data_IF_597362903403
#
_entry.id   IF_597362903403
#
_cell.length_a   1.000
_cell.length_b   1.000
_cell.length_c   1.000
_cell.angle_alpha   90.00
_cell.angle_beta   90.00
_cell.angle_gamma   90.00
#
_symmetry.space_group_name_H-M   'P 1'
#
loop_
_entity.id
_entity.type
_entity.pdbx_description
1 polymer ?
#
# COMPACT_ATOMS: atom_id res chain seq x y z
N UNK A 1 4.27 6.25 16.52
CA UNK A 1 5.18 7.52 16.47
C UNK A 1 5.57 7.81 15.34
N UNK A 2 5.44 9.65 14.96
CA UNK A 2 5.83 9.75 13.39
C UNK A 2 7.25 9.83 13.33
N UNK A 3 7.61 9.27 12.34
CA UNK A 3 8.98 9.34 12.03
C UNK A 3 9.00 9.43 10.45
N UNK A 4 10.58 9.67 10.00
CA UNK A 4 10.74 10.18 8.78
C UNK A 4 11.32 8.59 7.98
N UNK A 5 10.43 7.88 7.19
CA UNK A 5 11.15 6.40 6.24
C UNK A 5 11.97 7.44 5.21
N UNK A 6 13.13 6.92 4.94
CA UNK A 6 14.16 7.03 4.10
C UNK A 6 13.95 6.29 3.21
N UNK A 7 13.49 6.06 2.02
CA UNK A 7 13.68 5.29 0.96
C UNK A 7 14.70 4.83 0.41
N UNK A 8 14.91 4.13 -0.65
CA UNK A 8 16.34 4.01 -1.66
C UNK A 8 16.47 5.00 -2.25
N UNK A 9 17.63 5.44 -2.97
CA UNK A 9 17.92 7.25 -3.35
C UNK A 9 17.91 8.48 -2.82
N UNK A 10 17.29 8.62 -1.64
CA UNK A 10 17.26 9.55 -0.73
C UNK A 10 16.13 10.17 -0.53
N UNK A 11 14.79 9.65 -1.08
CA UNK A 11 13.95 10.10 -1.27
C UNK A 11 13.33 9.77 0.49
N UNK A 12 12.51 11.20 0.89
CA UNK A 12 11.87 10.72 2.19
C UNK A 12 10.32 10.45 2.73
N UNK A 13 9.41 10.13 2.85
CA UNK A 13 7.80 10.52 3.54
C UNK A 13 7.78 10.47 5.02
N UNK A 14 6.79 11.22 5.30
CA UNK A 14 6.36 10.74 7.00
C UNK A 14 5.65 9.29 7.04
N UNK A 15 5.74 8.95 8.05
CA UNK A 15 5.14 7.22 8.10
C UNK A 15 4.91 7.27 9.69
N UNK A 16 3.74 6.67 10.29
CA UNK A 16 3.37 6.37 11.49
C UNK A 16 4.08 5.41 11.47
N UNK A 17 4.98 4.89 12.45
CA UNK A 17 5.21 3.47 13.20
C UNK A 17 4.67 3.12 14.19
N UNK A 18 3.99 1.74 14.02
CA UNK A 18 4.14 1.39 15.46
C UNK A 18 3.41 -0.29 15.60
N UNK A 19 4.98 -1.14 16.02
CA UNK A 19 5.02 -2.36 16.32
C UNK A 19 5.31 -2.82 14.65
N UNK A 20 5.98 -2.81 13.96
CA UNK A 20 5.79 -3.24 12.49
C UNK A 20 4.77 -3.05 11.79
N UNK A 21 4.10 -2.26 12.06
CA UNK A 21 2.91 -1.42 10.92
C UNK A 21 3.13 0.05 10.97
N UNK A 22 3.19 -0.01 9.89
CA UNK A 22 3.33 1.87 9.17
C UNK A 22 2.03 2.29 8.83
N UNK A 23 1.81 3.78 9.00
CA UNK A 23 0.51 4.55 8.73
C UNK A 23 1.12 5.36 7.39
N UNK A 24 0.01 5.22 6.36
CA UNK A 24 0.62 6.62 4.97
C UNK A 24 -0.27 6.67 4.50
N UNK A 25 -0.25 8.00 4.28
CA UNK A 25 -1.65 8.53 2.64
C UNK A 25 -1.13 8.16 1.56
N UNK A 26 -2.21 7.93 0.86
CA UNK A 26 -1.98 7.68 -0.61
C UNK A 26 -1.15 8.58 -1.63
N UNK A 27 -1.61 10.18 -1.18
CA UNK A 27 -0.74 11.27 -1.35
C UNK A 27 0.61 10.92 -1.49
N UNK A 28 1.37 10.82 0.44
CA UNK A 28 2.63 11.06 0.59
C UNK A 28 3.35 9.23 -0.32
N UNK A 29 2.51 8.69 -0.53
CA UNK A 29 3.24 7.56 -1.21
C UNK A 29 3.23 7.46 -3.07
N UNK A 30 2.20 8.05 -3.60
CA UNK A 30 1.59 7.32 -5.12
C UNK A 30 2.19 9.09 -5.48
N UNK A 31 1.33 10.55 -5.12
CA UNK A 31 1.89 11.20 -5.60
C UNK A 31 2.70 11.64 -5.57
N UNK A 32 3.92 11.71 -4.51
CA UNK A 32 5.63 11.54 -4.20
C UNK A 32 6.38 10.85 -5.44
N UNK A 33 7.36 11.63 -6.01
CA UNK A 33 8.23 10.67 -6.54
C UNK A 33 9.00 9.22 -5.89
N UNK A 34 8.06 8.46 -5.26
CA UNK A 34 8.60 7.41 -4.99
C UNK A 34 8.78 6.61 -5.99
N UNK A 35 9.41 5.28 -6.10
CA UNK A 35 9.78 4.26 -7.19
C UNK A 35 9.64 3.04 -6.67
N UNK A 36 9.77 2.15 -7.37
CA UNK A 36 9.65 0.43 -7.06
C UNK A 36 10.83 0.07 -5.67
N UNK A 37 11.83 0.63 -5.88
CA UNK A 37 12.66 0.28 -4.39
C UNK A 37 12.48 0.23 -3.38
N UNK A 38 11.95 2.23 -3.28
CA UNK A 38 10.88 2.72 -1.45
C UNK A 38 10.00 1.62 -0.89
N UNK A 39 9.31 1.26 -2.06
CA UNK A 39 8.25 0.59 -1.82
C UNK A 39 8.65 -1.09 -0.83
N UNK A 40 9.67 -1.34 -1.58
CA UNK A 40 10.05 -3.25 -1.00
C UNK A 40 10.89 -2.94 0.29
N UNK A 41 11.91 -1.41 -0.08
CA UNK A 41 12.51 -0.78 1.79
C UNK A 41 11.29 -0.53 2.69
N UNK A 42 10.32 -0.33 1.81
CA UNK A 42 9.18 0.02 3.21
C UNK A 42 8.45 -1.22 3.75
N UNK A 43 8.53 -2.40 2.59
CA UNK A 43 7.63 -3.82 2.83
C UNK A 43 8.60 -4.35 4.05
N UNK A 44 10.21 -3.99 4.00
CA UNK A 44 10.62 -4.84 4.08
C UNK A 44 11.01 -4.28 6.02
N UNK A 45 10.81 -2.90 5.93
CA UNK A 45 10.73 -2.50 7.45
C UNK A 45 9.38 -2.87 8.06
N UNK A 46 8.37 -3.13 7.38
CA UNK A 46 7.10 -2.81 8.10
C UNK A 46 6.18 -3.58 7.42
N UNK A 47 6.28 -5.10 8.42
CA UNK A 47 4.94 -6.45 7.80
C UNK A 47 3.81 -5.70 7.26
N UNK A 48 3.24 -4.57 8.00
CA UNK A 48 1.78 -4.22 7.44
C UNK A 48 2.11 -2.44 7.38
N UNK A 49 1.12 -2.15 6.29
CA UNK A 49 1.12 -1.17 5.56
C UNK A 49 -0.14 -0.78 5.53
N UNK A 50 0.06 0.36 6.05
CA UNK A 50 -2.16 0.58 6.06
C UNK A 50 -2.11 2.01 5.28
N UNK A 51 -2.51 2.24 4.31
CA UNK A 51 -2.91 3.25 3.13
C UNK A 51 -4.30 3.88 3.22
N UNK A 52 -4.39 5.07 3.77
CA UNK A 52 -5.28 6.27 3.99
C UNK A 52 -5.61 6.90 2.45
N UNK A 53 -6.79 7.46 2.30
CA UNK A 53 -7.26 8.71 1.40
C UNK A 53 -6.95 8.21 -0.07
N UNK A 54 -7.13 6.47 -0.61
CA UNK A 54 -6.96 6.21 -1.69
C UNK A 54 -7.97 6.68 -2.28
N UNK A 55 -7.97 7.68 -3.62
CA UNK A 55 -9.30 8.43 -4.15
C UNK A 55 -9.55 6.88 -5.40
N UNK A 56 -10.65 7.31 -6.03
CA UNK A 56 -11.05 6.45 -7.29
C UNK A 56 -9.28 6.59 -8.32
N UNK A 57 -9.26 5.16 -8.62
CA UNK A 57 -8.12 5.53 -9.89
C UNK A 57 -9.12 5.80 -10.90
N UNK A 58 -9.59 6.54 -11.64
CA UNK A 58 -9.69 6.58 -12.82
C UNK A 58 -8.24 7.39 -13.71
N UNK A 59 -8.91 7.36 -15.27
CA UNK A 59 -7.67 6.85 -16.27
C UNK A 59 -6.83 8.75 -16.06
N UNK A 60 -7.03 9.60 -15.42
CA UNK A 60 -6.49 10.75 -15.22
C UNK A 60 -5.50 10.45 -14.41
N UNK A 61 -5.50 9.70 -13.34
CA UNK A 61 -4.80 9.45 -12.57
C UNK A 61 -3.69 8.04 -12.61
N UNK A 62 -3.42 7.49 -14.41
CA UNK A 62 -2.76 6.83 -14.22
C UNK A 62 -1.31 6.22 -13.57
N UNK A 63 -0.77 7.00 -13.51
CA UNK A 63 0.48 7.18 -13.26
C UNK A 63 0.82 7.08 -11.49
N UNK A 64 -0.66 7.17 -11.35
CA UNK A 64 -0.72 6.90 -9.42
C UNK A 64 -1.48 5.72 -9.24
N UNK A 65 -2.48 5.25 -10.92
CA UNK A 65 -3.26 3.60 -9.95
C UNK A 65 -1.37 2.76 -10.33
N UNK A 66 -0.80 3.25 -11.68
CA UNK A 66 0.66 2.24 -11.52
C UNK A 66 1.64 2.28 -10.45
N UNK A 67 1.34 2.81 -10.07
CA UNK A 67 2.23 3.42 -8.68
C UNK A 67 1.76 2.92 -7.95
N UNK A 68 0.46 2.81 -7.38
CA UNK A 68 -0.31 1.67 -6.56
C UNK A 68 -0.33 0.20 -7.12
N UNK A 69 -0.36 -0.16 -8.15
CA UNK A 69 0.22 -1.69 -8.73
C UNK A 69 1.91 -1.98 -8.12
N UNK A 70 2.47 -1.34 -8.25
CA UNK A 70 3.95 -1.57 -7.80
C UNK A 70 3.85 -1.87 -6.71
N UNK A 71 3.17 -1.10 -5.76
CA UNK A 71 2.94 -1.12 -4.17
C UNK A 71 2.59 -2.28 -3.77
N UNK A 72 0.84 -3.19 -4.09
CA UNK A 72 0.77 -4.27 -4.45
C UNK A 72 1.52 -5.49 -4.58
N UNK A 73 2.36 -5.40 -5.31
CA UNK A 73 3.66 -6.04 -5.98
C UNK A 73 5.09 -6.44 -4.89
N UNK A 74 5.42 -5.23 -4.23
CA UNK A 74 6.03 -5.08 -3.94
C UNK A 74 5.83 -5.54 -2.28
N UNK A 75 4.39 -5.08 -1.64
CA UNK A 75 3.71 -6.16 -0.58
C UNK A 75 3.75 -7.81 -0.77
N UNK A 76 3.43 -7.82 -1.93
CA UNK A 76 3.24 -9.29 -2.08
C UNK A 76 4.50 -9.97 -2.20
N UNK A 77 5.40 -9.10 -2.86
CA UNK A 77 6.81 -10.01 -3.08
C UNK A 77 7.62 -9.96 -1.32
N UNK A 78 7.08 -9.04 -0.66
CA UNK A 78 7.96 -9.18 0.61
C UNK A 78 6.97 -9.67 1.36
N UNK A 79 5.56 -10.47 0.89
CA UNK A 79 4.89 -10.84 2.26
C UNK A 79 4.68 -10.06 3.39
N UNK A 80 4.30 -8.88 2.83
CA UNK A 80 3.74 -7.38 3.99
C UNK A 80 2.05 -7.68 3.78
N UNK A 81 1.60 -7.42 4.77
CA UNK A 81 0.41 -7.02 4.57
C UNK A 81 -0.14 -5.92 3.97
N UNK A 82 -0.96 -5.07 3.17
CA UNK A 82 -1.67 -3.84 3.13
C UNK A 82 -2.85 -4.04 3.34
N UNK A 83 -3.36 -3.06 3.76
CA UNK A 83 -4.77 -1.95 4.22
C UNK A 83 -5.06 -1.04 3.77
N UNK A 84 -5.70 -1.02 2.35
CA UNK A 84 -5.97 0.24 2.02
C UNK A 84 -7.69 0.92 2.33
N UNK A 85 -7.59 2.14 2.49
CA UNK A 85 -8.57 2.34 2.81
C UNK A 85 -8.81 3.41 1.84
N UNK A 86 -10.16 3.39 1.00
CA UNK A 86 -10.81 4.07 -0.27
C UNK A 86 -11.14 5.14 0.58
N UNK A 87 -11.72 6.25 -0.76
CA UNK A 87 -12.66 7.16 -0.65
C UNK A 87 -14.07 7.19 -1.02
N UNK A 88 -13.95 6.35 -1.61
CA UNK A 88 -15.24 5.87 -2.84
C UNK A 88 -15.43 4.40 -2.08
N UNK A 89 -16.32 3.92 -2.29
CA UNK A 89 -17.20 2.55 -2.37
C UNK A 89 -16.60 1.90 -3.15
N UNK A 90 -16.14 0.56 -2.75
CA UNK A 90 -15.91 -0.61 -3.18
C UNK A 90 -16.24 -0.77 -4.61
N UNK A 91 -17.17 -0.75 -4.97
CA UNK A 91 -18.03 -0.78 -6.05
C UNK A 91 -18.00 0.12 -7.12
N UNK A 92 -17.57 1.15 -6.72
CA UNK A 92 -17.42 2.64 -7.55
C UNK A 92 -15.84 2.39 -8.03
N UNK A 93 -14.91 1.98 -7.26
CA UNK A 93 -13.39 2.00 -7.66
C UNK A 93 -13.07 0.94 -8.47
N UNK A 94 -13.87 -0.23 -8.16
CA UNK A 94 -13.74 -1.45 -9.03
C UNK A 94 -14.76 -1.41 -10.73
N UNK A 95 -15.57 0.04 -10.96
CA UNK A 95 -16.18 -0.09 -11.82
C UNK A 95 -15.70 -0.17 -13.16
N UNK A 96 -14.35 0.64 -13.22
CA UNK A 96 -13.79 0.61 -14.72
C UNK A 96 -12.67 -0.89 -14.51
N UNK A 97 -12.54 -2.04 -13.78
CA UNK A 97 -12.33 -3.65 -13.93
C UNK A 97 -13.33 -4.12 -14.68
N UNK A 98 -14.51 -3.64 -14.49
CA UNK A 98 -15.71 -4.11 -14.94
C UNK A 98 -15.40 -3.66 -16.88
N UNK A 99 -15.02 -2.61 -16.92
CA UNK A 99 -14.55 -2.18 -18.45
C UNK A 99 -13.45 -2.48 -18.78
N UNK A 100 -12.53 -3.44 -18.17
CA UNK A 100 -10.99 -3.72 -18.31
C UNK A 100 -11.53 -5.37 -18.31
N UNK A 101 -12.48 -5.93 -17.70
CA UNK A 101 -12.53 -7.05 -18.14
C UNK A 101 -13.25 -7.86 -19.88
N UNK A 102 -12.98 -7.10 -20.63
CA UNK A 102 -13.32 -6.85 -22.13
C UNK A 102 -11.21 -6.42 -22.47
N UNK A 103 -10.35 -6.16 -22.11
CA UNK A 103 -9.49 -5.86 -22.69
C UNK A 103 -8.31 -7.10 -21.80
N UNK A 104 -8.02 -8.31 -22.92
CA UNK A 104 -7.86 -9.61 -22.36
C UNK A 104 -6.05 -9.15 -21.59
N UNK A 105 -5.89 -10.34 -20.37
CA UNK A 105 -4.95 -10.60 -19.61
C UNK A 105 -3.64 -11.11 -20.27
N UNK A 106 -3.93 -11.09 -21.79
CA UNK A 106 -3.09 -12.14 -22.51
C UNK A 106 -1.00 -11.80 -22.48
N UNK A 107 -0.88 -10.53 -21.90
CA UNK A 107 0.54 -10.28 -22.11
C UNK A 107 1.17 -10.05 -20.93
N UNK A 108 1.12 -10.53 -19.47
CA UNK A 108 1.91 -10.95 -18.43
C UNK A 108 2.79 -12.03 -18.22
N UNK A 109 3.33 -12.34 -19.38
CA UNK A 109 4.57 -13.31 -18.37
C UNK A 109 5.64 -12.49 -18.23
N UNK A 110 6.67 -12.91 -17.51
CA UNK A 110 7.13 -14.18 -16.61
C UNK A 110 7.69 -14.23 -15.37
N UNK A 111 7.70 -15.27 -14.61
CA UNK A 111 8.47 -15.77 -13.58
C UNK A 111 8.52 -15.08 -12.38
N UNK A 112 8.39 -15.97 -11.04
CA UNK A 112 8.48 -16.99 -11.06
C UNK A 112 7.37 -17.80 -9.38
N UNK A 113 7.41 -18.70 -9.55
CA UNK A 113 8.37 -19.98 -8.70
C UNK A 113 7.35 -20.13 -6.95
N UNK A 114 6.70 -21.02 -7.12
CA UNK A 114 6.24 -21.94 -5.95
C UNK A 114 6.47 -21.47 -4.46
N UNK A 115 6.07 -21.54 -3.71
CA UNK A 115 5.94 -20.99 -2.21
C UNK A 115 5.18 -21.31 -1.14
N UNK A 116 4.47 -22.98 -0.66
CA UNK A 116 3.57 -22.89 0.43
C UNK A 116 4.27 -22.39 1.75
N UNK A 117 3.45 -21.38 2.26
CA UNK A 117 3.99 -20.59 3.61
C UNK A 117 2.77 -20.34 3.94
N UNK A 118 1.64 -21.17 4.91
CA UNK A 118 0.77 -20.79 5.89
C UNK A 118 1.23 -20.49 7.25
N UNK A 119 1.24 -18.75 7.02
CA UNK A 119 1.77 -18.58 8.83
C UNK A 119 1.10 -17.45 8.55
N UNK A 120 -0.36 -17.50 9.66
CA UNK A 120 -0.98 -16.43 9.72
C UNK A 120 -0.66 -15.47 11.01
N UNK A 121 0.06 -14.71 11.22
CA UNK A 121 -0.20 -13.71 12.24
C UNK A 121 -1.82 -12.82 12.33
N UNK A 122 -2.16 -13.66 13.75
CA UNK A 122 -3.79 -13.10 14.37
C UNK A 122 -4.10 -11.84 13.89
N UNK A 123 -5.30 -11.57 13.42
CA UNK A 123 -5.57 -10.32 12.30
C UNK A 123 -6.52 -9.34 13.40
N UNK A 124 -6.08 -9.89 15.08
CA UNK A 124 -6.26 -8.99 16.44
C UNK A 124 -5.41 -7.93 16.09
N UNK A 125 -3.87 -8.74 15.84
CA UNK A 125 -2.81 -7.55 16.62
C UNK A 125 -2.86 -5.89 15.27
N UNK A 126 -3.26 -5.83 14.39
CA UNK A 126 -3.65 -5.36 13.03
C UNK A 126 -4.63 -4.48 13.64
N UNK A 127 -5.57 -5.09 13.80
CA UNK A 127 -6.77 -4.09 14.03
C UNK A 127 -6.35 -2.99 15.25
N UNK A 128 -6.07 -3.59 16.27
CA UNK A 128 -5.30 -2.80 18.03
C UNK A 128 -4.27 -1.89 17.28
N UNK A 129 -3.68 -2.21 16.41
CA UNK A 129 -2.47 -1.23 16.16
C UNK A 129 -2.87 -0.15 15.22
N UNK A 130 -3.71 -0.08 14.24
CA UNK A 130 -4.41 0.59 13.49
C UNK A 130 -5.52 1.80 14.34
N UNK A 131 -5.56 1.10 15.47
CA UNK A 131 -7.28 2.15 16.49
C UNK A 131 -5.53 2.70 17.22
N UNK A 132 -4.95 2.22 17.62
CA UNK A 132 -3.57 2.97 18.24
C UNK A 132 -3.27 4.01 17.92
N UNK A 133 -2.76 3.61 16.23
CA UNK A 133 -2.23 4.54 15.32
C UNK A 133 -3.27 5.72 14.69
N UNK A 134 -4.81 5.26 14.64
CA UNK A 134 -5.45 6.26 14.75
C UNK A 134 -6.12 7.41 15.57
N UNK A 135 -5.53 7.28 16.97
CA UNK A 135 -5.71 7.49 18.32
C UNK A 135 -4.48 8.64 18.25
N UNK A 136 -3.17 8.24 18.01
CA UNK A 136 -2.16 9.09 17.86
C UNK A 136 -1.99 10.03 16.24
N UNK A 137 -2.58 10.10 15.61
CA UNK A 137 -2.92 10.76 14.70
C UNK A 137 -3.94 11.70 14.51
N UNK A 138 -4.88 11.37 15.83
CA UNK A 138 -6.42 11.99 15.49
C UNK A 138 -6.19 13.54 16.59
N UNK A 139 -4.80 13.70 16.66
CA UNK A 139 -4.54 15.26 17.97
C UNK A 139 -4.01 16.23 16.83
N UNK A 140 -4.64 16.70 15.68
CA UNK A 140 -3.89 18.41 15.44
C UNK A 140 -5.07 18.85 16.01
N UNK A 141 -4.32 20.61 15.92
CA UNK A 141 -4.64 21.56 16.42
C UNK A 141 -6.09 22.10 15.61
#
# INVERSE_FOLDING_TARGET
RRETFEGGFGRTMEVIGHGGVALTSFEDMCRRSMGVEDYHALCRRYHTIILEGVPALDAECHNEARRFTNLIDASYEAHARLVARFEAPLAEVLSGLTALRDVGLDEVGQSAGCGDGDTSPSSSGVLEAVHRMKAAAGRGP
#
